data_IF_600979721609
#
_entry.id   IF_600979721609
#
_cell.length_a   1.000
_cell.length_b   1.000
_cell.length_c   1.000
_cell.angle_alpha   90.00
_cell.angle_beta   90.00
_cell.angle_gamma   90.00
#
_symmetry.space_group_name_H-M   'P 1'
#
loop_
_entity.id
_entity.type
_entity.pdbx_description
1 polymer ?
#
# COMPACT_ATOMS: atom_id res chain seq x y z
N UNK A 1 5.04 22.94 -25.96
CA UNK A 1 5.04 22.72 -24.82
C UNK A 1 6.49 21.67 -24.17
N UNK A 2 6.83 22.03 -22.90
CA UNK A 2 7.64 21.57 -22.77
C UNK A 2 7.52 20.07 -21.97
N UNK A 3 8.62 18.90 -21.98
CA UNK A 3 7.93 17.73 -21.33
C UNK A 3 7.83 17.46 -20.10
N UNK A 4 8.09 18.75 -19.29
CA UNK A 4 7.33 18.59 -18.15
C UNK A 4 6.07 19.24 -17.43
N UNK A 5 5.27 19.11 -18.70
CA UNK A 5 3.87 19.27 -18.90
C UNK A 5 3.32 17.97 -18.49
N UNK A 6 4.06 16.96 -19.41
CA UNK A 6 3.19 15.42 -19.59
C UNK A 6 2.67 14.75 -17.96
N UNK A 7 1.85 14.22 -17.47
CA UNK A 7 1.46 14.26 -16.17
C UNK A 7 2.34 12.33 -16.44
N UNK A 8 2.10 11.55 -16.96
CA UNK A 8 2.88 10.13 -17.67
C UNK A 8 4.22 10.20 -17.82
N UNK A 9 5.20 11.50 -18.35
CA UNK A 9 6.34 11.62 -18.20
C UNK A 9 7.03 11.84 -17.16
N UNK A 10 8.14 10.95 -17.01
CA UNK A 10 9.13 10.70 -16.05
C UNK A 10 10.29 11.46 -15.94
N UNK A 11 10.79 12.17 -15.70
CA UNK A 11 12.15 12.49 -15.49
C UNK A 11 13.48 11.85 -15.81
N UNK A 12 14.48 11.98 -15.84
CA UNK A 12 15.55 11.10 -16.15
C UNK A 12 15.99 10.32 -14.58
N UNK A 13 15.98 11.22 -13.69
CA UNK A 13 16.63 10.35 -12.46
C UNK A 13 15.10 9.61 -12.16
N UNK A 14 14.05 9.78 -12.18
CA UNK A 14 12.86 9.42 -11.92
C UNK A 14 12.23 7.65 -12.62
N UNK A 15 12.79 7.50 -14.28
CA UNK A 15 13.21 6.96 -14.99
C UNK A 15 13.77 5.84 -14.53
N UNK A 16 15.62 6.23 -14.07
CA UNK A 16 16.87 5.71 -13.43
C UNK A 16 16.02 5.22 -12.18
N UNK A 17 15.69 5.76 -11.31
CA UNK A 17 14.82 5.14 -9.74
C UNK A 17 13.99 4.26 -9.94
N UNK A 18 12.72 3.95 -11.05
CA UNK A 18 12.16 3.38 -11.35
C UNK A 18 12.54 2.02 -12.05
N UNK A 19 13.38 2.09 -12.89
CA UNK A 19 13.86 1.23 -13.65
C UNK A 19 15.14 0.46 -12.77
N UNK A 20 15.75 0.69 -11.75
CA UNK A 20 16.64 0.11 -10.88
C UNK A 20 15.85 -0.63 -9.65
N UNK A 21 14.24 -0.31 -9.47
CA UNK A 21 13.41 -0.73 -8.38
C UNK A 21 12.67 -1.55 -9.42
N UNK A 22 12.71 -2.37 -10.43
CA UNK A 22 12.02 -2.77 -11.52
C UNK A 22 13.04 -3.81 -12.01
N UNK A 23 14.40 -3.42 -11.93
CA UNK A 23 15.48 -3.98 -11.85
C UNK A 23 15.55 -5.72 -10.68
N UNK A 24 15.56 -5.08 -9.33
CA UNK A 24 15.66 -5.62 -8.11
C UNK A 24 14.08 -6.48 -8.39
N UNK A 25 13.25 -5.78 -8.37
CA UNK A 25 11.76 -6.97 -8.28
C UNK A 25 12.09 -7.99 -9.08
N UNK A 26 12.53 -7.99 -10.36
CA UNK A 26 12.88 -9.00 -11.21
C UNK A 26 13.90 -9.97 -10.85
N UNK A 27 14.82 -9.18 -10.53
CA UNK A 27 15.93 -10.24 -10.45
C UNK A 27 16.28 -10.81 -8.80
N UNK A 28 15.26 -10.17 -7.90
CA UNK A 28 15.32 -10.77 -6.71
C UNK A 28 14.23 -11.20 -6.30
N UNK A 29 12.95 -10.39 -6.29
CA UNK A 29 11.48 -10.47 -5.56
C UNK A 29 11.32 -11.84 -6.62
N UNK A 30 11.42 -11.64 -7.43
CA UNK A 30 10.54 -12.99 -8.47
C UNK A 30 11.11 -13.90 -9.07
N UNK A 31 12.25 -15.00 -8.69
CA UNK A 31 12.24 -15.88 -8.62
C UNK A 31 11.97 -16.74 -7.12
N UNK A 32 11.21 -15.70 -6.26
CA UNK A 32 10.86 -15.94 -4.72
C UNK A 32 9.31 -16.22 -4.90
N UNK A 33 8.91 -15.65 -5.69
CA UNK A 33 7.34 -15.18 -6.00
C UNK A 33 6.12 -16.84 -5.91
N UNK A 34 6.70 -17.51 -6.19
CA UNK A 34 5.70 -18.72 -6.24
C UNK A 34 5.77 -19.33 -5.02
N UNK A 35 7.23 -19.53 -4.23
CA UNK A 35 7.14 -19.95 -3.27
C UNK A 35 6.67 -19.19 -2.00
N UNK A 36 6.93 -17.90 -2.12
CA UNK A 36 5.80 -16.84 -0.84
C UNK A 36 4.87 -17.32 -0.98
N UNK A 37 4.05 -17.26 -2.43
CA UNK A 37 2.76 -17.23 -2.39
C UNK A 37 2.05 -18.78 -1.73
N UNK A 38 2.57 -19.87 -1.78
CA UNK A 38 2.56 -21.21 -1.68
C UNK A 38 2.70 -21.34 -0.02
N UNK A 39 3.93 -20.48 0.33
CA UNK A 39 4.13 -20.71 2.13
C UNK A 39 3.02 -19.77 2.80
N UNK A 40 2.28 -18.56 1.91
CA UNK A 40 1.86 -17.90 2.17
C UNK A 40 2.49 -16.54 3.55
N UNK A 41 3.87 -16.71 2.87
CA UNK A 41 4.89 -15.83 4.09
C UNK A 41 6.06 -15.02 2.95
N UNK A 42 6.29 -14.19 3.80
CA UNK A 42 7.11 -13.37 3.08
C UNK A 42 8.56 -13.96 3.05
N UNK A 43 9.74 -14.18 2.30
CA UNK A 43 11.32 -14.36 2.37
C UNK A 43 12.01 -12.90 2.86
N UNK A 44 12.05 -13.37 3.99
CA UNK A 44 12.80 -12.58 4.57
C UNK A 44 13.95 -12.16 4.16
N UNK A 45 14.52 -12.61 3.58
CA UNK A 45 15.99 -12.34 2.13
C UNK A 45 15.85 -11.21 1.53
N UNK A 46 14.61 -10.99 1.56
CA UNK A 46 14.04 -9.88 0.84
C UNK A 46 14.97 -8.52 1.85
N UNK A 47 14.17 -8.08 2.81
CA UNK A 47 14.51 -7.16 3.32
C UNK A 47 15.82 -6.17 3.29
N UNK A 48 17.47 -7.13 3.63
CA UNK A 48 18.19 -5.95 3.70
C UNK A 48 17.76 -5.37 2.62
N UNK A 49 18.00 -6.23 0.62
CA UNK A 49 17.81 -5.53 -0.51
C UNK A 49 16.96 -4.45 -0.52
N UNK A 50 15.94 -4.35 0.04
CA UNK A 50 14.60 -3.31 0.45
C UNK A 50 15.15 -1.84 0.97
N UNK A 51 15.66 -2.34 1.92
CA UNK A 51 16.60 -1.44 2.96
C UNK A 51 17.71 -0.41 2.34
N UNK A 52 18.71 -1.58 1.68
CA UNK A 52 20.06 -1.00 0.93
C UNK A 52 19.73 -0.25 -0.47
N UNK A 53 18.25 -0.66 -1.03
CA UNK A 53 18.08 0.51 -2.23
C UNK A 53 17.07 1.69 -1.58
N UNK A 54 17.10 1.87 0.17
CA UNK A 54 16.26 3.23 -0.06
C UNK A 54 14.72 2.88 0.17
N UNK A 55 14.50 1.73 -0.24
CA UNK A 55 13.22 1.72 0.05
C UNK A 55 12.32 1.93 0.86
N UNK A 56 12.43 1.53 2.11
CA UNK A 56 11.78 1.35 3.23
C UNK A 56 11.40 3.00 3.99
N UNK A 57 12.79 3.99 3.31
CA UNK A 57 12.26 5.45 3.72
C UNK A 57 12.87 6.21 2.61
N UNK A 58 11.58 6.33 1.71
CA UNK A 58 11.88 6.80 0.72
C UNK A 58 11.75 8.45 0.54
N UNK A 59 10.75 8.77 1.31
CA UNK A 59 10.67 10.49 1.77
C UNK A 59 11.16 10.85 3.10
N UNK A 60 11.65 9.83 3.83
CA UNK A 60 12.65 9.96 5.46
C UNK A 60 13.99 11.05 4.81
N UNK A 61 13.92 12.08 5.47
CA UNK A 61 15.17 13.10 5.39
C UNK A 61 16.64 12.61 5.47
N UNK A 62 17.38 12.64 4.87
CA UNK A 62 18.68 12.16 5.35
C UNK A 62 19.45 11.92 6.28
N UNK A 63 19.36 13.39 6.93
CA UNK A 63 19.16 13.23 7.86
C UNK A 63 18.74 12.38 9.20
N UNK A 64 18.12 11.76 8.48
CA UNK A 64 17.58 10.31 9.88
C UNK A 64 18.17 9.33 8.76
N UNK A 65 19.07 8.93 7.86
CA UNK A 65 19.32 7.66 7.09
C UNK A 65 17.91 7.43 5.73
N UNK A 66 17.38 8.43 5.40
CA UNK A 66 16.21 7.98 4.66
C UNK A 66 17.23 8.25 3.35
N UNK A 67 16.22 8.21 2.18
CA UNK A 67 16.21 8.73 0.76
C UNK A 67 15.89 10.38 0.56
N UNK A 68 15.25 11.16 1.48
CA UNK A 68 15.03 12.15 1.34
C UNK A 68 14.37 12.49 -0.04
N UNK A 69 13.42 11.76 -0.94
CA UNK A 69 13.24 11.58 -2.01
C UNK A 69 11.88 11.76 -1.67
N UNK A 70 10.98 11.97 -3.24
CA UNK A 70 9.59 12.49 -3.35
C UNK A 70 8.38 11.55 -2.53
N UNK A 71 7.73 12.22 -2.50
CA UNK A 71 6.18 10.91 -2.53
C UNK A 71 5.98 10.25 -3.91
N UNK A 72 5.73 10.88 -5.09
CA UNK A 72 5.98 10.05 -6.37
C UNK A 72 7.12 8.93 -6.68
N UNK A 73 8.05 9.62 -6.01
CA UNK A 73 9.25 8.33 -6.34
C UNK A 73 8.73 7.17 -5.45
N UNK A 74 8.02 7.19 -3.73
CA UNK A 74 7.73 6.38 -3.56
C UNK A 74 6.50 5.73 -4.05
N UNK A 75 5.74 6.26 -4.96
CA UNK A 75 4.15 6.09 -5.77
C UNK A 75 5.21 5.19 -7.10
N UNK A 76 6.06 5.48 -7.48
CA UNK A 76 7.04 4.66 -9.03
C UNK A 76 7.63 3.48 -8.11
N UNK A 77 8.59 3.48 -6.79
CA UNK A 77 8.79 1.76 -6.51
C UNK A 77 7.59 1.13 -5.93
N UNK A 78 6.51 1.49 -5.60
CA UNK A 78 5.45 0.59 -5.20
C UNK A 78 4.64 0.24 -6.71
N UNK A 79 4.45 0.54 -7.63
CA UNK A 79 4.24 0.23 -8.72
C UNK A 79 5.50 -0.86 -9.60
N UNK A 80 6.56 -0.12 -9.51
CA UNK A 80 7.64 -1.00 -10.09
C UNK A 80 7.42 -2.34 -9.61
N UNK A 81 7.06 -2.63 -8.24
CA UNK A 81 7.64 -3.74 -7.01
C UNK A 81 6.06 -4.43 -7.58
N UNK A 82 5.33 -4.10 -7.71
CA UNK A 82 3.62 -4.63 -7.97
C UNK A 82 4.02 -4.98 -9.24
N UNK A 83 4.65 -4.86 -10.64
CA UNK A 83 4.82 -5.37 -11.70
C UNK A 83 4.99 -6.94 -12.06
N UNK A 84 5.46 -7.02 -10.77
CA UNK A 84 6.30 -8.51 -10.11
C UNK A 84 5.63 -9.31 -8.79
N UNK A 85 5.48 -8.42 -7.78
CA UNK A 85 4.70 -9.02 -6.38
C UNK A 85 3.95 -7.88 -5.82
N UNK A 86 2.72 -8.12 -5.92
CA UNK A 86 1.63 -7.05 -4.98
C UNK A 86 2.30 -7.31 -3.37
N UNK A 87 2.29 -8.20 -3.09
CA UNK A 87 2.75 -8.35 -2.24
C UNK A 87 3.84 -7.86 -1.22
N UNK A 88 5.04 -8.00 -1.77
CA UNK A 88 6.59 -6.85 -1.73
C UNK A 88 6.35 -5.50 -2.20
N UNK A 89 5.32 -5.52 -2.88
CA UNK A 89 4.68 -4.01 -3.27
C UNK A 89 4.07 -3.87 -1.75
N UNK A 90 3.09 -3.90 -1.32
CA UNK A 90 2.34 -3.17 -0.28
C UNK A 90 3.11 -3.26 1.42
N UNK A 91 4.07 -4.22 1.24
CA UNK A 91 5.21 -3.90 2.19
C UNK A 91 6.16 -2.63 2.31
N UNK A 92 6.54 -2.01 0.99
CA UNK A 92 6.94 -1.00 0.87
C UNK A 92 5.90 0.08 0.97
N UNK A 93 5.01 0.10 0.47
CA UNK A 93 3.78 1.48 0.48
C UNK A 93 3.36 1.46 1.92
N UNK A 94 2.84 0.04 2.90
CA UNK A 94 2.75 0.34 4.39
C UNK A 94 3.84 1.27 5.10
N UNK A 95 4.72 0.37 4.60
CA UNK A 95 6.09 1.44 5.28
C UNK A 95 6.16 3.02 5.33
N UNK A 96 6.06 3.06 3.95
CA UNK A 96 5.99 4.55 3.40
C UNK A 96 5.07 5.52 3.96
N UNK A 97 3.95 5.59 3.05
CA UNK A 97 2.97 6.02 3.08
C UNK A 97 1.73 5.95 4.45
N UNK A 98 2.34 5.31 5.27
CA UNK A 98 1.30 5.02 6.45
C UNK A 98 2.31 5.30 7.81
N UNK A 99 3.38 4.43 7.71
CA UNK A 99 4.07 4.50 9.03
C UNK A 99 5.25 5.37 8.77
N UNK A 100 5.97 6.04 7.86
CA UNK A 100 6.99 6.96 7.98
C UNK A 100 6.11 8.33 7.40
N UNK A 101 5.30 8.56 7.07
CA UNK A 101 4.71 9.67 6.82
C UNK A 101 3.69 9.83 8.01
N UNK A 102 3.42 8.86 9.29
CA UNK A 102 2.37 9.43 10.10
C UNK A 102 3.71 9.69 11.20
N UNK A 103 4.79 9.59 11.20
CA UNK A 103 5.92 10.21 11.54
C UNK A 103 6.72 11.34 11.49
N UNK A 104 7.26 11.31 10.39
CA UNK A 104 7.21 12.76 9.60
C UNK A 104 6.53 13.94 10.40
N UNK A 105 4.75 13.89 10.13
CA UNK A 105 4.19 14.78 10.55
C UNK A 105 4.00 15.17 11.63
N UNK A 106 3.84 14.14 12.64
CA UNK A 106 2.86 14.06 14.26
C UNK A 106 3.74 13.62 14.86
N UNK A 107 4.93 13.29 14.70
CA UNK A 107 6.14 12.75 15.40
C UNK A 107 6.45 13.82 16.13
N UNK A 108 7.30 14.18 17.75
CA UNK A 108 7.89 15.14 17.78
C UNK A 108 9.34 14.86 18.05
N UNK A 109 9.94 15.98 17.68
CA UNK A 109 11.65 15.44 17.62
C UNK A 109 12.20 14.60 18.09
N UNK A 110 12.28 14.31 19.52
CA UNK A 110 12.72 12.86 20.25
C UNK A 110 11.83 11.69 18.98
N UNK A 111 10.74 11.38 18.94
CA UNK A 111 9.85 10.32 18.48
C UNK A 111 10.68 10.30 17.11
N UNK A 112 11.55 11.39 16.15
CA UNK A 112 11.60 11.58 15.04
C UNK A 112 12.90 10.84 15.20
N UNK A 113 13.72 11.49 15.82
CA UNK A 113 15.02 10.77 15.97
C UNK A 113 15.31 9.64 16.78
N UNK A 114 14.71 8.77 17.66
CA UNK A 114 14.34 7.73 17.68
C UNK A 114 14.11 6.58 16.60
N UNK A 115 12.94 7.33 15.95
CA UNK A 115 12.40 6.22 15.24
C UNK A 115 12.38 6.02 13.75
N UNK A 116 12.78 7.35 13.22
CA UNK A 116 12.95 7.11 11.87
C UNK A 116 14.35 6.62 11.04
N UNK A 117 15.49 6.85 12.07
CA UNK A 117 16.53 6.22 11.41
C UNK A 117 16.52 4.64 11.79
N UNK A 118 15.79 4.01 12.38
CA UNK A 118 15.51 2.63 12.25
C UNK A 118 14.76 2.26 11.19
N UNK A 119 13.45 2.96 11.45
CA UNK A 119 12.52 2.74 9.93
C UNK A 119 13.10 2.82 8.57
N UNK A 120 13.99 3.85 8.46
CA UNK A 120 14.73 3.34 7.39
C UNK A 120 16.05 3.15 6.79
N UNK A 121 16.37 1.77 8.15
CA UNK A 121 17.43 1.03 8.11
C UNK A 121 17.27 -0.84 7.85
N UNK A 122 16.77 -0.62 9.37
CA UNK A 122 16.39 -1.73 9.69
C UNK A 122 14.76 -2.17 10.45
N UNK A 123 13.82 -1.21 10.31
CA UNK A 123 12.58 -1.70 11.32
C UNK A 123 11.71 -1.50 10.34
N UNK A 124 10.76 -2.31 9.78
CA UNK A 124 9.11 -2.46 9.77
C UNK A 124 8.49 -2.09 10.38
N UNK A 125 7.77 -1.06 9.71
CA UNK A 125 6.16 -0.57 10.27
C UNK A 125 4.90 -0.85 9.86
N UNK A 126 4.10 -1.45 10.87
CA UNK A 126 2.79 -1.56 10.50
C UNK A 126 1.95 -0.66 11.33
N UNK A 127 0.79 -0.35 10.50
CA UNK A 127 -0.46 0.83 10.88
C UNK A 127 -1.59 -0.27 11.08
N UNK A 128 -2.30 -0.09 12.45
CA UNK A 128 -3.04 -0.88 13.25
C UNK A 128 -4.33 -0.40 13.45
N UNK A 129 -5.48 -0.19 12.83
CA UNK A 129 -6.49 0.97 12.83
C UNK A 129 -7.80 0.04 12.69
N UNK A 130 -7.70 -1.30 12.24
CA UNK A 130 -9.21 -1.76 11.83
C UNK A 130 -9.24 -3.04 13.12
N UNK A 131 -10.25 -3.25 13.17
CA UNK A 131 -10.97 -4.02 14.52
C UNK A 131 -12.08 -4.63 13.90
N UNK A 132 -12.67 -5.76 14.54
CA UNK A 132 -13.45 -7.00 13.58
C UNK A 132 -15.18 -6.34 13.72
N UNK A 133 -15.37 -4.92 14.11
CA UNK A 133 -16.12 -4.15 14.39
C UNK A 133 -16.29 -2.93 13.57
N UNK A 134 -14.75 -2.56 13.23
CA UNK A 134 -14.37 -0.97 12.75
C UNK A 134 -13.68 -1.70 11.51
N UNK A 135 -14.06 -1.82 10.92
CA UNK A 135 -13.71 -1.94 8.97
C UNK A 135 -13.73 -0.53 8.10
N UNK A 136 -14.65 -0.62 7.85
CA UNK A 136 -15.36 1.00 6.84
C UNK A 136 -15.70 2.06 7.50
N UNK A 137 -16.35 1.67 8.46
CA UNK A 137 -16.39 2.75 10.00
C UNK A 137 -15.34 2.48 11.00
N UNK A 138 -14.40 3.15 10.33
CA UNK A 138 -12.90 3.11 11.15
C UNK A 138 -13.27 3.92 12.32
N UNK A 139 -13.89 4.72 12.96
CA UNK A 139 -13.49 5.53 13.96
C UNK A 139 -14.68 4.79 15.08
N UNK A 140 -15.36 3.52 14.81
CA UNK A 140 -16.14 2.71 15.52
C UNK A 140 -15.17 2.08 16.90
N UNK A 141 -13.74 2.26 16.34
CA UNK A 141 -13.28 1.52 16.85
C UNK A 141 -13.27 1.53 18.43
N UNK A 142 -13.37 0.14 19.15
CA UNK A 142 -13.12 -0.31 21.03
C UNK A 142 -11.77 -0.33 21.31
N UNK A 143 -10.51 -0.92 21.08
CA UNK A 143 -9.38 -0.74 21.74
C UNK A 143 -9.06 0.48 22.71
N UNK A 144 -8.59 0.14 23.60
CA UNK A 144 -9.14 1.47 24.92
C UNK A 144 -7.68 1.56 25.30
N UNK A 145 -7.32 2.94 25.47
CA UNK A 145 -6.00 3.72 26.06
C UNK A 145 -6.22 4.12 27.35
N UNK A 146 -6.16 3.29 28.56
CA UNK A 146 -6.48 4.00 29.51
C UNK A 146 -5.32 4.47 30.51
N UNK A 147 -5.37 5.92 30.84
CA UNK A 147 -4.19 6.60 31.45
C UNK A 147 -4.06 5.91 32.80
N UNK A 148 -2.56 5.67 33.09
CA UNK A 148 -1.78 5.49 34.95
C UNK A 148 -0.97 5.87 35.03
N UNK A 149 -1.31 6.77 35.90
CA UNK A 149 -0.34 7.90 36.44
C UNK A 149 0.64 7.96 34.87
N UNK A 150 2.14 8.31 34.60
CA UNK A 150 2.65 8.60 33.46
C UNK A 150 2.75 7.51 32.79
N UNK A 151 2.29 6.31 32.06
CA UNK A 151 1.68 5.41 31.57
C UNK A 151 0.28 5.26 30.56
N UNK A 152 0.53 4.76 29.55
CA UNK A 152 -0.88 4.43 29.12
C UNK A 152 -0.82 2.92 29.16
N UNK A 153 -2.25 2.14 28.96
CA UNK A 153 -2.64 0.90 29.03
C UNK A 153 -3.38 0.67 28.42
N UNK A 154 -2.90 0.05 26.92
CA UNK A 154 -3.76 -0.43 25.90
C UNK A 154 -4.36 -2.05 25.59
N UNK A 155 -6.07 -1.74 25.73
CA UNK A 155 -6.53 -3.26 25.73
C UNK A 155 -7.51 -3.08 24.73
N UNK A 156 -7.45 -4.65 23.63
CA UNK A 156 -7.89 -4.88 22.67
C UNK A 156 -7.78 -5.44 21.49
N UNK A 157 -8.14 -5.45 20.19
CA UNK A 157 -7.55 -6.30 19.40
C UNK A 157 -7.80 -5.54 18.33
N UNK A 158 -6.28 -5.97 16.88
CA UNK A 158 -6.67 -5.64 15.92
C UNK A 158 -6.61 -6.50 14.76
N UNK A 159 -7.64 -6.16 13.94
CA UNK A 159 -7.08 -7.22 12.67
C UNK A 159 -7.11 -6.90 11.19
N UNK A 160 -7.00 -7.75 10.54
CA UNK A 160 -5.83 -7.40 9.18
C UNK A 160 -5.06 -6.62 9.37
N UNK A 161 -4.23 -6.74 10.27
CA UNK A 161 -2.95 -5.39 10.20
C UNK A 161 -1.89 -6.02 9.22
N UNK A 162 -1.40 -5.48 8.78
CA UNK A 162 -0.50 -5.40 7.49
C UNK A 162 1.31 -5.87 7.90
N UNK A 163 2.02 -6.29 7.21
CA UNK A 163 3.22 -5.94 7.96
C UNK A 163 3.51 -6.75 9.23
N UNK A 164 2.43 -6.68 9.99
CA UNK A 164 2.60 -7.28 11.69
C UNK A 164 3.85 -8.37 12.03
N UNK A 165 3.60 -9.77 11.09
CA UNK A 165 4.75 -10.54 11.32
C UNK A 165 6.40 -9.86 11.22
N UNK A 166 6.41 -8.94 10.47
CA UNK A 166 7.78 -8.68 10.20
C UNK A 166 8.32 -7.15 10.51
N UNK A 167 7.29 -6.26 11.13
CA UNK A 167 7.08 -4.98 11.66
C UNK A 167 8.13 -5.34 13.19
N UNK A 168 8.41 -4.33 13.91
CA UNK A 168 9.46 -3.30 14.87
C UNK A 168 8.51 -2.41 15.32
N UNK A 169 7.48 -1.82 14.81
CA UNK A 169 7.27 -0.47 15.37
C UNK A 169 5.43 -0.41 14.65
N UNK A 170 4.53 -0.34 15.71
CA UNK A 170 3.41 -0.63 15.42
C UNK A 170 3.12 0.98 15.95
N UNK A 171 2.02 1.52 14.44
CA UNK A 171 1.17 2.86 15.04
C UNK A 171 -0.39 2.11 15.48
N UNK A 172 -0.70 2.21 16.76
CA UNK A 172 -2.19 1.54 16.67
C UNK A 172 -3.04 3.05 17.52
N UNK A 173 -4.32 2.90 16.85
CA UNK A 173 -5.05 3.65 17.13
C UNK A 173 -5.87 2.96 18.29
N UNK A 174 -6.41 4.13 19.86
CA UNK A 174 -6.86 3.39 20.47
C UNK A 174 -8.01 4.89 20.95
N UNK A 175 -9.01 4.44 21.68
CA UNK A 175 -9.90 5.83 22.28
C UNK A 175 -9.69 5.42 23.66
N UNK A 176 -9.58 6.60 23.82
CA UNK A 176 -8.65 7.18 25.64
C UNK A 176 -10.24 7.27 26.07
N UNK A 177 -11.14 7.53 25.40
CA UNK A 177 -13.04 8.27 26.06
C UNK A 177 -13.54 7.39 24.91
N UNK A 178 -14.62 6.50 25.13
CA UNK A 178 -15.45 6.39 24.51
C UNK A 178 -17.23 7.11 23.71
N UNK A 179 -17.17 7.79 24.80
CA UNK A 179 -18.07 8.90 24.72
C UNK A 179 -17.70 10.02 24.12
N UNK A 180 -16.24 10.76 23.81
CA UNK A 180 -15.98 11.06 22.64
C UNK A 180 -16.22 11.35 21.46
N UNK A 181 -16.68 9.47 21.07
CA UNK A 181 -16.57 9.59 19.41
C UNK A 181 -14.92 9.60 18.85
N UNK A 182 -15.26 10.02 17.99
CA UNK A 182 -14.23 10.28 16.93
C UNK A 182 -12.80 10.78 17.30
N UNK A 183 -13.36 11.59 17.96
CA UNK A 183 -12.51 12.49 18.62
C UNK A 183 -11.64 11.68 20.43
N UNK A 184 -12.26 10.87 20.44
CA UNK A 184 -11.29 10.21 21.59
C UNK A 184 -10.39 9.40 21.37
N UNK A 185 -10.52 9.07 19.98
CA UNK A 185 -8.87 8.25 18.95
C UNK A 185 -7.91 8.89 19.41
N UNK A 186 -6.92 8.52 19.94
CA UNK A 186 -5.30 8.65 19.55
C UNK A 186 -4.67 7.48 18.94
N UNK A 187 -3.40 8.05 18.67
CA UNK A 187 -2.21 6.88 18.27
C UNK A 187 -1.23 6.51 19.08
N UNK A 188 -0.45 5.64 18.87
CA UNK A 188 0.56 5.10 20.23
C UNK A 188 1.61 4.46 19.39
N UNK A 189 2.82 4.49 19.57
CA UNK A 189 3.65 3.94 18.93
C UNK A 189 3.95 2.97 20.29
N UNK A 190 3.79 1.86 19.46
CA UNK A 190 4.20 0.46 20.26
C UNK A 190 5.17 -0.17 19.81
N UNK A 191 6.06 -0.61 20.24
CA UNK A 191 7.56 -1.17 20.24
C UNK A 191 7.32 -3.05 19.88
N UNK A 192 7.71 -3.86 19.18
CA UNK A 192 7.77 -5.55 19.37
C UNK A 192 8.81 -5.29 20.45
N UNK A 193 7.64 -6.61 21.28
CA UNK A 193 8.26 -6.94 22.30
C UNK A 193 7.97 -5.92 23.68
N UNK A 194 6.78 -4.87 23.79
CA UNK A 194 6.19 -4.18 24.99
C UNK A 194 5.13 -5.39 25.32
N UNK A 195 5.62 -5.42 26.61
CA UNK A 195 4.85 -6.04 27.84
C UNK A 195 3.37 -6.27 27.55
N UNK A 196 2.50 -7.37 27.29
CA UNK A 196 1.17 -6.81 27.15
C UNK A 196 0.81 -7.28 25.31
N UNK A 197 1.56 -7.13 24.58
CA UNK A 197 1.76 -6.68 23.17
C UNK A 197 1.96 -8.41 22.44
N UNK A 198 1.05 -8.45 21.41
CA UNK A 198 1.44 -9.95 20.62
C UNK A 198 1.11 -10.34 19.42
N UNK A 199 1.36 -10.84 18.54
CA UNK A 199 0.88 -10.98 17.43
C UNK A 199 -0.06 -12.05 17.18
N UNK A 200 -1.34 -12.12 17.12
CA UNK A 200 -2.20 -13.19 16.89
C UNK A 200 -2.51 -13.85 15.74
N UNK A 201 -3.17 -14.73 15.32
CA UNK A 201 -3.47 -14.91 14.53
C UNK A 201 -3.25 -14.39 12.82
N UNK A 202 -2.21 -14.95 12.18
CA UNK A 202 -1.99 -14.31 10.69
C UNK A 202 -3.56 -15.41 9.80
N UNK A 203 -3.60 -14.37 9.01
CA UNK A 203 -4.87 -14.97 7.95
C UNK A 203 -4.40 -15.85 6.62
N UNK A 204 -5.23 -16.28 6.47
CA UNK A 204 -4.85 -17.60 5.32
C UNK A 204 -5.86 -16.78 3.87
N UNK A 205 -5.19 -16.24 3.70
CA UNK A 205 -6.10 -15.20 1.65
C UNK A 205 -6.38 -15.23 0.59
N UNK A 206 -6.99 -15.19 0.12
CA UNK A 206 -6.95 -15.31 -1.26
C UNK A 206 -5.72 -14.93 -1.85
N UNK A 207 -5.51 -13.78 -1.90
CA UNK A 207 -4.29 -12.99 -2.59
C UNK A 207 -3.41 -12.64 -1.73
N UNK A 208 -2.19 -11.67 -2.59
CA UNK A 208 -1.28 -10.98 -1.55
C UNK A 208 -0.72 -11.86 -0.34
N UNK A 209 -1.01 -13.15 -0.34
CA UNK A 209 -0.39 -14.42 0.58
C UNK A 209 1.00 -14.00 1.46
N UNK A 210 1.52 -13.29 0.28
CA UNK A 210 3.61 -13.22 1.30
C UNK A 210 3.62 -11.94 2.01
N UNK A 211 1.98 -11.24 1.88
CA UNK A 211 2.35 -10.18 2.67
C UNK A 211 1.77 -10.54 4.12
N UNK A 212 2.15 -10.35 5.22
CA UNK A 212 1.76 -11.27 6.17
C UNK A 212 0.40 -10.16 6.87
N UNK A 213 -0.93 -10.62 7.16
CA UNK A 213 -1.66 -10.24 7.68
C UNK A 213 -2.28 -10.66 8.79
N UNK A 214 -2.27 -10.04 10.05
CA UNK A 214 -2.29 -10.52 11.49
C UNK A 214 -3.59 -9.86 12.33
N UNK A 215 -3.61 -10.42 13.09
CA UNK A 215 -4.47 -10.36 14.70
C UNK A 215 -3.00 -9.50 15.66
N UNK A 216 -3.56 -8.54 15.87
CA UNK A 216 -2.56 -7.77 16.92
C UNK A 216 -3.38 -7.90 18.24
N UNK A 217 -3.02 -8.25 19.57
CA UNK A 217 -3.56 -8.64 20.77
C UNK A 217 -2.75 -7.22 21.89
N UNK A 218 -3.42 -6.82 22.67
CA UNK A 218 -3.25 -5.57 23.40
C UNK A 218 -4.28 -6.58 24.73
N UNK A 219 -3.28 -6.88 25.86
CA UNK A 219 -3.73 -6.90 26.80
C UNK A 219 -2.77 -6.46 28.27
N UNK A 220 -3.77 -5.47 28.36
CA UNK A 220 -2.45 -4.79 29.26
C UNK A 220 -1.52 -4.15 28.96
N UNK A 221 -1.42 -3.97 28.08
CA UNK A 221 -0.20 -2.98 27.15
C UNK A 221 0.56 -2.21 27.67
N UNK A 222 1.13 -1.69 28.33
CA UNK A 222 1.92 -0.25 28.91
C UNK A 222 2.76 0.05 28.06
N UNK A 223 2.59 1.34 28.20
CA UNK A 223 3.79 2.47 27.20
C UNK A 223 3.48 3.28 27.62
N UNK A 224 5.06 4.20 27.46
CA UNK A 224 4.78 5.32 28.17
C UNK A 224 3.99 6.52 27.73
N UNK A 225 4.48 8.02 28.31
CA UNK A 225 3.62 8.60 28.18
C UNK A 225 4.03 9.52 26.53
N UNK A 226 5.46 8.78 26.29
CA UNK A 226 6.33 9.30 25.36
C UNK A 226 5.84 7.92 23.76
N UNK A 227 4.85 7.85 23.63
CA UNK A 227 4.56 6.98 23.02
C UNK A 227 3.58 7.39 21.95
N UNK A 228 2.46 8.71 22.95
CA UNK A 228 1.87 9.11 21.32
C UNK A 228 2.05 10.01 20.99
N UNK A 229 1.57 9.53 19.77
CA UNK A 229 2.05 10.42 18.59
C UNK A 229 0.79 11.19 18.18
N UNK A 230 1.57 13.10 17.76
CA UNK A 230 0.66 13.88 18.16
C UNK A 230 0.00 14.15 19.50
N UNK A 231 -0.82 14.90 19.37
CA UNK A 231 -1.77 14.88 20.67
C UNK A 231 -2.86 14.12 20.47
N UNK A 232 -3.29 13.85 22.27
CA UNK A 232 -4.58 12.98 22.71
C UNK A 232 -5.71 13.72 22.03
N UNK A 233 -6.65 12.42 21.87
CA UNK A 233 -7.88 12.68 20.82
C UNK A 233 -7.47 13.56 19.76
N UNK A 234 -6.16 13.51 18.86
CA UNK A 234 -6.04 13.75 17.44
C UNK A 234 -5.90 12.80 16.32
N UNK A 235 -5.60 11.65 16.72
CA UNK A 235 -5.38 10.24 16.00
C UNK A 235 -6.26 9.83 14.86
N UNK A 236 -7.69 10.55 14.83
CA UNK A 236 -8.36 10.37 13.79
C UNK A 236 -7.92 11.12 12.46
N UNK A 237 -7.03 12.22 12.75
CA UNK A 237 -7.02 13.25 12.01
C UNK A 237 -5.35 12.35 11.07
N UNK A 238 -4.37 11.93 11.89
CA UNK A 238 -3.15 11.13 11.66
C UNK A 238 -3.95 10.31 10.53
N UNK A 239 -4.97 9.46 10.66
CA UNK A 239 -5.46 8.28 10.32
C UNK A 239 -6.25 8.92 8.98
N UNK A 240 -6.80 9.88 8.73
CA UNK A 240 -7.88 10.51 7.66
C UNK A 240 -6.44 10.84 6.39
N UNK A 241 -5.38 11.84 7.44
CA UNK A 241 -3.97 12.35 6.34
C UNK A 241 -3.20 11.21 5.81
N UNK A 242 -3.05 9.89 6.60
CA UNK A 242 -1.93 9.07 6.26
C UNK A 242 -2.87 7.85 4.96
N UNK A 243 -4.39 7.73 5.65
CA UNK A 243 -5.17 6.62 4.09
C UNK A 243 -5.13 7.49 2.92
N UNK A 244 -5.13 9.04 2.84
CA UNK A 244 -5.98 9.80 1.53
C UNK A 244 -4.42 8.75 0.95
N UNK A 245 -3.25 9.38 2.02
CA UNK A 245 -1.71 8.96 1.05
C UNK A 245 -1.62 7.29 0.19
N UNK A 246 -2.18 6.28 1.58
CA UNK A 246 -2.06 5.06 1.45
C UNK A 246 -3.22 4.73 -0.11
N UNK A 247 -3.98 6.00 -0.35
CA UNK A 247 -5.05 5.73 -1.53
C UNK A 247 -3.89 5.44 -2.44
N UNK A 248 -3.37 6.41 -2.83
CA UNK A 248 -2.44 6.66 -4.21
C UNK A 248 -1.63 5.39 -4.19
N UNK A 249 -0.95 4.93 -2.74
CA UNK A 249 -0.10 3.47 -2.66
C UNK A 249 -0.75 2.82 -3.31
N UNK A 250 -1.89 2.05 -2.66
CA UNK A 250 -2.24 1.22 -3.16
C UNK A 250 -3.04 1.40 -5.21
N UNK A 251 -3.34 2.37 -5.31
CA UNK A 251 -3.43 3.00 -7.09
C UNK A 251 -1.99 2.39 -7.51
N UNK A 252 -1.20 2.67 -7.38
CA UNK A 252 0.19 2.46 -8.49
C UNK A 252 0.28 0.83 -7.89
N UNK A 253 0.00 0.25 -7.15
CA UNK A 253 0.17 -1.45 -6.41
C UNK A 253 -0.78 -1.57 -7.41
N UNK A 254 -2.05 -1.21 -8.10
CA UNK A 254 -2.83 -1.91 -8.50
C UNK A 254 -2.56 -1.76 -10.43
N UNK A 255 -1.82 -0.31 -10.43
CA UNK A 255 -1.86 -0.22 -11.76
C UNK A 255 0.02 -1.21 -12.11
N UNK A 256 0.78 -1.46 -10.70
CA UNK A 256 1.55 -2.43 -11.37
C UNK A 256 1.90 -3.19 -11.47
N UNK A 257 0.24 -4.50 -10.93
CA UNK A 257 -0.05 -5.56 -10.92
C UNK A 257 -0.43 -5.69 -12.47
N UNK A 258 -1.44 -4.29 -13.04
CA UNK A 258 -1.85 -4.25 -14.14
C UNK A 258 -1.02 -4.55 -15.47
N UNK A 259 -0.27 -3.51 -15.45
CA UNK A 259 1.34 -3.64 -16.42
C UNK A 259 1.75 -4.96 -16.19
N UNK A 260 2.47 -5.47 -14.89
CA UNK A 260 2.76 -7.17 -15.13
C UNK A 260 1.86 -8.31 -15.28
N UNK A 261 0.49 -8.29 -15.29
CA UNK A 261 -0.28 -9.09 -15.90
C UNK A 261 0.21 -8.74 -17.49
N UNK A 262 -0.11 -7.43 -18.02
CA UNK A 262 -0.16 -7.35 -19.44
C UNK A 262 1.08 -7.49 -20.25
N UNK A 263 2.46 -7.34 -19.24
CA UNK A 263 3.57 -7.72 -20.35
C UNK A 263 4.02 -9.08 -20.36
N UNK A 264 3.32 -9.70 -19.02
CA UNK A 264 3.36 -11.70 -19.48
C UNK A 264 2.80 -11.81 -20.48
N UNK A 265 1.44 -11.60 -20.50
CA UNK A 265 0.92 -11.87 -21.49
C UNK A 265 1.23 -11.76 -23.08
N UNK A 266 1.27 -10.32 -23.11
CA UNK A 266 1.92 -9.97 -24.61
C UNK A 266 2.97 -10.76 -24.89
N UNK A 267 3.93 -10.93 -24.13
CA UNK A 267 5.30 -11.71 -24.46
C UNK A 267 5.11 -13.48 -24.73
N UNK A 268 3.63 -13.84 -23.90
CA UNK A 268 3.47 -15.05 -24.25
C UNK A 268 2.51 -15.33 -25.78
N UNK A 269 1.96 -14.18 -26.14
CA UNK A 269 1.16 -14.45 -27.26
C UNK A 269 2.02 -14.02 -28.23
N UNK A 270 3.08 -13.32 -28.72
CA UNK A 270 4.18 -13.37 -29.33
C UNK A 270 4.96 -14.66 -29.49
N UNK A 271 4.95 -15.71 -28.44
CA UNK A 271 5.73 -16.88 -28.68
C UNK A 271 5.07 -17.54 -28.87
N UNK A 272 3.41 -17.55 -28.35
CA UNK A 272 2.91 -19.00 -28.68
C UNK A 272 1.85 -18.94 -30.35
N UNK A 273 1.70 -19.61 -31.00
CA UNK A 273 1.37 -20.37 -31.76
C UNK A 273 0.27 -21.06 -32.38
N UNK A 274 -0.54 -20.30 -32.67
CA UNK A 274 -2.05 -21.32 -33.09
C UNK A 274 -2.08 -20.87 -34.78
N UNK A 275 -3.34 -22.02 -35.05
CA UNK A 275 -3.42 -21.66 -36.62
C UNK A 275 -2.54 -21.41 -37.59
N UNK A 276 -1.07 -21.51 -37.43
CA UNK A 276 0.00 -21.55 -38.24
C UNK A 276 0.09 -19.97 -38.07
N UNK A 277 0.63 -18.68 -37.22
CA UNK A 277 1.00 -17.56 -36.82
C UNK A 277 0.73 -17.48 -35.17
N UNK A 278 1.38 -16.27 -34.89
CA UNK A 278 1.30 -15.83 -33.12
C UNK A 278 0.11 -15.53 -33.21
N UNK A 279 -0.46 -15.82 -31.75
CA UNK A 279 -1.92 -15.89 -31.21
C UNK A 279 -2.10 -14.55 -30.76
N UNK A 280 -1.06 -13.43 -30.76
CA UNK A 280 -1.11 -12.06 -30.75
C UNK A 280 -1.60 -11.23 -32.12
N UNK A 281 -1.36 -12.17 -33.21
CA UNK A 281 -1.20 -11.76 -34.38
C UNK A 281 -3.18 -11.74 -34.76
N UNK A 282 -3.89 -12.44 -34.02
CA UNK A 282 -5.26 -12.33 -34.52
C UNK A 282 -5.77 -11.36 -33.69
N UNK A 283 -6.77 -10.67 -34.84
CA UNK A 283 -7.44 -9.60 -34.95
C UNK A 283 -8.40 -9.41 -33.42
N UNK A 284 -9.22 -10.44 -33.26
CA UNK A 284 -10.12 -10.18 -31.53
C UNK A 284 -8.91 -10.11 -30.72
N UNK A 285 -7.68 -11.11 -30.47
CA UNK A 285 -7.01 -10.85 -29.56
C UNK A 285 -6.08 -9.64 -29.69
N UNK A 286 -5.84 -8.68 -30.54
CA UNK A 286 -5.05 -7.82 -30.40
C UNK A 286 -5.76 -6.42 -30.44
N UNK A 287 -7.13 -6.33 -30.15
CA UNK A 287 -8.26 -5.52 -29.77
C UNK A 287 -8.25 -5.61 -28.07
N UNK A 288 -8.63 -6.89 -27.91
CA UNK A 288 -8.50 -7.54 -26.16
C UNK A 288 -7.41 -6.60 -26.04
N UNK A 289 -6.68 -6.83 -25.56
CA UNK A 289 -5.00 -6.60 -24.89
C UNK A 289 -5.10 -4.92 -25.26
N UNK A 290 -5.07 -4.11 -26.47
CA UNK A 290 -5.11 -2.87 -26.62
C UNK A 290 -6.39 -2.14 -25.98
N UNK A 291 -7.44 -2.54 -25.60
CA UNK A 291 -7.96 -1.94 -24.13
C UNK A 291 -7.59 -1.92 -23.34
N UNK A 292 -6.55 -3.19 -22.46
CA UNK A 292 -6.30 -3.24 -21.36
C UNK A 292 -5.31 -2.78 -21.40
N UNK A 293 -4.73 -2.25 -22.30
CA UNK A 293 -3.63 -1.08 -22.43
C UNK A 293 -4.06 0.21 -22.12
N UNK A 294 -4.91 0.68 -22.91
CA UNK A 294 -5.40 1.73 -22.79
C UNK A 294 -6.51 2.04 -21.37
N UNK A 295 -6.96 0.80 -20.76
CA UNK A 295 -7.63 1.03 -19.03
C UNK A 295 -6.06 1.28 -18.56
N UNK A 296 -5.02 0.71 -18.64
CA UNK A 296 -3.97 0.76 -17.55
C UNK A 296 -3.84 2.62 -17.56
N UNK A 297 -3.20 2.66 -18.95
CA UNK A 297 -2.79 4.12 -18.89
C UNK A 297 -3.50 4.80 -18.40
N UNK A 298 -4.89 4.99 -18.92
CA UNK A 298 -6.07 5.96 -18.07
C UNK A 298 -5.93 5.83 -16.20
N UNK A 299 -5.43 4.45 -15.52
CA UNK A 299 -5.15 4.68 -14.34
C UNK A 299 -3.51 4.96 -14.31
N UNK A 300 -2.80 5.19 -15.06
CA UNK A 300 -1.77 5.84 -14.77
C UNK A 300 -1.49 7.37 -14.70
N UNK A 301 -2.48 8.15 -15.60
CA UNK A 301 -2.91 8.91 -15.55
C UNK A 301 -3.39 9.83 -14.25
N UNK A 302 -4.12 8.73 -13.65
CA UNK A 302 -4.86 9.07 -12.34
C UNK A 302 -4.21 9.44 -11.22
N UNK A 303 -3.06 7.78 -11.29
CA UNK A 303 -2.50 7.95 -9.68
C UNK A 303 -1.44 8.32 -9.95
N UNK A 304 -0.69 9.03 -11.10
CA UNK A 304 0.17 9.58 -11.20
C UNK A 304 -0.04 11.35 -10.89
N UNK A 305 -1.13 11.61 -11.16
CA UNK A 305 -1.88 12.84 -10.87
C UNK A 305 -2.11 13.42 -9.51
N UNK A 306 -2.74 12.27 -8.97
CA UNK A 306 -2.72 12.56 -7.36
C UNK A 306 -1.54 12.48 -6.57
N UNK A 307 -0.83 11.81 -6.98
CA UNK A 307 0.97 11.94 -6.38
C UNK A 307 1.24 13.06 -6.94
N UNK A 308 1.46 13.84 -7.81
CA UNK A 308 2.25 15.10 -8.01
C UNK A 308 1.33 15.83 -7.77
N UNK A 309 0.16 16.06 -7.05
CA UNK A 309 -0.70 16.96 -6.75
C UNK A 309 -0.51 17.06 -5.36
N UNK A 310 0.10 15.91 -4.42
CA UNK A 310 0.08 15.73 -2.89
C UNK A 310 1.49 16.21 -3.04
N UNK A 311 2.40 16.26 -3.91
CA UNK A 311 4.06 16.55 -4.14
C UNK A 311 3.93 18.28 -4.25
N UNK A 312 3.06 18.38 -4.98
CA UNK A 312 3.46 20.41 -4.97
C UNK A 312 2.43 20.69 -4.46
N UNK A 313 1.84 20.16 -2.78
CA UNK A 313 1.00 20.65 -1.86
C UNK A 313 -0.42 20.82 -2.11
N UNK A 314 -1.14 20.39 -3.31
CA UNK A 314 -2.38 20.97 -3.78
C UNK A 314 -3.59 20.21 -3.18
N UNK A 315 -4.43 20.23 -2.91
CA UNK A 315 -5.38 19.32 -2.67
C UNK A 315 -5.82 18.41 -3.42
N UNK A 316 -5.72 16.90 -2.64
CA UNK A 316 -5.21 15.47 -3.48
C UNK A 316 -6.61 15.07 -3.15
N UNK A 317 -7.05 14.42 -2.60
CA UNK A 317 -8.28 13.62 -1.86
C UNK A 317 -9.37 13.25 -2.87
N UNK A 318 -9.59 14.35 -3.45
CA UNK A 318 -10.65 13.45 -4.52
C UNK A 318 -10.24 12.91 -5.60
N UNK A 319 -8.40 13.53 -5.75
CA UNK A 319 -8.10 12.74 -6.51
C UNK A 319 -7.01 11.39 -6.69
N UNK A 320 -7.20 11.16 -4.78
CA UNK A 320 -6.36 10.10 -4.60
C UNK A 320 -7.71 8.66 -4.57
N UNK A 321 -8.70 9.02 -3.89
CA UNK A 321 -10.05 8.30 -4.19
C UNK A 321 -10.48 8.10 -5.39
N UNK A 322 -10.39 8.73 -6.23
CA UNK A 322 -10.23 8.37 -7.86
C UNK A 322 -9.53 7.40 -8.64
N UNK A 323 -8.26 7.97 -8.18
CA UNK A 323 -6.82 7.06 -8.64
C UNK A 323 -7.21 5.48 -7.81
N UNK A 324 -7.67 5.12 -6.80
CA UNK A 324 -7.87 4.43 -5.90
C UNK A 324 -9.08 3.32 -6.42
N UNK A 325 -9.73 4.08 -6.59
CA UNK A 325 -11.21 3.09 -7.10
C UNK A 325 -10.70 2.54 -8.72
N UNK A 326 -10.19 3.86 -9.53
CA UNK A 326 -10.10 3.14 -10.91
C UNK A 326 -9.01 1.84 -11.21
N UNK A 327 -8.03 2.42 -10.76
CA UNK A 327 -6.93 1.50 -10.73
C UNK A 327 -7.37 0.03 -10.24
N UNK A 328 -8.05 -0.23 -8.83
CA UNK A 328 -8.45 -0.93 -8.41
C UNK A 328 -9.62 -1.76 -9.54
N UNK A 329 -10.76 -1.29 -9.97
CA UNK A 329 -11.10 -1.57 -11.13
C UNK A 329 -10.56 -2.11 -12.11
N UNK A 330 -9.67 -1.59 -13.06
CA UNK A 330 -8.79 -1.92 -13.76
C UNK A 330 -8.19 -2.92 -13.74
N UNK A 331 -7.54 -3.30 -12.69
CA UNK A 331 -6.68 -4.18 -12.11
C UNK A 331 -7.50 -5.30 -12.13
N UNK A 332 -8.29 -5.90 -11.39
CA UNK A 332 -9.33 -6.88 -11.81
C UNK A 332 -9.99 -7.05 -13.50
N UNK A 333 -10.47 -5.91 -13.87
CA UNK A 333 -10.35 -6.43 -15.27
C UNK A 333 -9.31 -6.76 -16.29
N UNK A 334 -8.20 -6.25 -15.62
CA UNK A 334 -7.10 -6.44 -16.86
C UNK A 334 -6.27 -8.02 -16.52
N UNK A 335 -5.99 -8.13 -15.16
CA UNK A 335 -6.26 -9.46 -14.42
C UNK A 335 -6.69 -10.74 -15.31
N UNK A 336 -7.95 -10.50 -15.53
CA UNK A 336 -8.97 -11.30 -15.72
C UNK A 336 -8.94 -11.37 -17.37
N UNK A 337 -8.18 -10.06 -17.64
CA UNK A 337 -8.51 -10.65 -19.72
C UNK A 337 -7.08 -10.96 -19.82
N UNK A 338 -6.16 -10.92 -19.51
CA UNK A 338 -5.07 -11.13 -19.35
C UNK A 338 -4.47 -12.90 -19.28
N UNK A 339 -5.28 -13.12 -18.00
CA UNK A 339 -5.23 -14.87 -17.88
C UNK A 339 -6.29 -15.50 -18.93
N UNK A 340 -6.73 -14.79 -19.42
CA UNK A 340 -7.79 -15.14 -20.59
C UNK A 340 -7.33 -15.31 -21.84
N UNK A 341 -6.21 -14.36 -22.36
CA UNK A 341 -5.52 -14.16 -23.33
C UNK A 341 -4.42 -14.64 -23.33
N UNK A 342 -4.16 -15.71 -21.75
CA UNK A 342 -2.95 -17.08 -22.09
C UNK A 342 -3.86 -17.99 -22.35
N UNK A 343 -4.87 -18.13 -21.56
CA UNK A 343 -5.73 -19.70 -22.15
C UNK A 343 -5.06 -20.28 -21.23
N UNK A 344 -5.50 -21.80 -21.35
CA UNK A 344 -5.01 -22.96 -19.90
C UNK A 344 -3.88 -22.70 -19.20
N UNK A 345 -2.96 -22.01 -20.08
CA UNK A 345 -1.67 -21.57 -19.40
C UNK A 345 -1.46 -20.33 -18.62
N UNK A 346 -2.58 -19.89 -18.94
CA UNK A 346 -2.66 -18.92 -17.53
C UNK A 346 -3.87 -18.91 -16.52
N UNK A 347 -4.06 -20.15 -16.57
CA UNK A 347 -5.24 -21.09 -15.28
C UNK A 347 -4.13 -21.68 -14.54
N UNK A 348 -3.06 -22.02 -15.10
CA UNK A 348 -2.02 -23.00 -14.20
C UNK A 348 -0.94 -22.07 -13.36
N UNK A 349 -1.07 -22.94 -12.12
CA UNK A 349 0.33 -21.98 -11.02
C UNK A 349 1.75 -22.07 -10.90
N UNK A 350 1.86 -22.09 -12.46
CA UNK A 350 3.32 -22.44 -13.35
C UNK A 350 3.48 -21.19 -13.92
N UNK A 351 2.82 -20.16 -13.90
CA UNK A 351 2.70 -18.72 -14.55
C UNK A 351 1.64 -17.82 -13.35
N UNK A 352 2.35 -16.65 -13.58
CA UNK A 352 2.01 -15.68 -12.77
C UNK A 352 0.67 -15.49 -12.72
N UNK A 353 -0.09 -15.59 -13.96
CA UNK A 353 -1.11 -15.17 -14.37
C UNK A 353 -2.80 -15.21 -13.06
N UNK A 354 -2.49 -16.70 -12.77
CA UNK A 354 -3.63 -17.14 -11.70
C UNK A 354 -3.61 -15.89 -10.49
N UNK A 355 -1.84 -15.95 -10.20
CA UNK A 355 -1.84 -15.14 -8.74
C UNK A 355 -2.39 -13.52 -8.91
N UNK A 356 -1.83 -12.96 -9.62
CA UNK A 356 -2.04 -12.15 -10.10
C UNK A 356 -3.58 -11.46 -10.19
N UNK A 357 -4.46 -12.42 -10.64
CA UNK A 357 -5.47 -12.58 -10.90
C UNK A 357 -6.94 -12.44 -9.47
N UNK A 358 -6.00 -13.11 -8.15
CA UNK A 358 -6.26 -13.42 -7.03
C UNK A 358 -5.77 -11.88 -6.32
N UNK A 359 -4.47 -11.64 -6.47
CA UNK A 359 -4.52 -10.55 -5.93
C UNK A 359 -5.13 -9.28 -6.17
N UNK A 360 -5.60 -8.94 -7.17
CA UNK A 360 -5.95 -8.43 -7.95
C UNK A 360 -7.63 -7.63 -7.01
N UNK A 361 -8.02 -8.46 -6.17
CA UNK A 361 -9.00 -8.39 -5.91
C UNK A 361 -9.05 -7.63 -4.55
N UNK A 362 -7.55 -7.83 -3.92
CA UNK A 362 -7.91 -6.71 -2.55
C UNK A 362 -7.65 -5.42 -2.76
N UNK A 363 -7.41 -4.51 -3.75
CA UNK A 363 -7.52 -3.22 -4.22
C UNK A 363 -8.76 -2.46 -4.31
N UNK A 364 -9.98 -3.39 -3.97
CA UNK A 364 -11.31 -3.11 -3.90
C UNK A 364 -11.42 -3.36 -2.45
N UNK A 365 -11.03 -3.64 -1.93
CA UNK A 365 -11.29 -4.15 0.01
C UNK A 365 -10.86 -3.23 0.55
N UNK A 366 -9.59 -3.47 0.74
CA UNK A 366 -8.48 -2.91 1.88
C UNK A 366 -8.23 -0.96 1.39
N UNK A 367 -7.48 -0.20 2.35
CA UNK A 367 -7.69 1.24 2.38
C UNK A 367 -8.76 1.72 2.16
N UNK A 368 -9.78 1.38 2.21
CA UNK A 368 -10.92 2.05 2.41
C UNK A 368 -11.72 0.94 0.87
N UNK A 369 -13.25 0.62 1.01
CA UNK A 369 -13.66 -0.17 0.08
C UNK A 369 -13.86 0.59 -1.40
N UNK A 370 -14.26 0.24 -2.62
CA UNK A 370 -14.62 1.24 -3.37
C UNK A 370 -16.02 1.87 -2.91
N UNK A 371 -16.84 1.11 -2.64
CA UNK A 371 -18.09 2.09 -1.52
C UNK A 371 -16.99 3.73 -0.99
N UNK A 372 -16.24 3.35 -0.33
CA UNK A 372 -15.58 4.11 0.85
C UNK A 372 -14.98 5.07 0.08
N UNK A 373 -14.24 4.73 -1.10
CA UNK A 373 -13.94 5.68 -2.42
C UNK A 373 -15.06 6.73 -3.54
N UNK A 374 -15.85 5.94 -3.59
CA UNK A 374 -17.19 6.81 -3.91
C UNK A 374 -18.08 7.97 -3.07
N UNK A 375 -18.25 7.56 -1.67
CA UNK A 375 -18.63 8.34 -0.61
C UNK A 375 -17.77 9.61 -1.11
N UNK A 376 -16.45 9.40 -0.66
CA UNK A 376 -15.72 10.57 -0.88
C UNK A 376 -15.31 11.15 -2.10
N UNK A 377 -15.25 10.75 -3.08
CA UNK A 377 -15.73 11.41 -4.25
C UNK A 377 -16.86 12.39 -4.45
N UNK A 378 -18.33 11.65 -4.05
CA UNK A 378 -19.47 12.01 -3.70
C UNK A 378 -19.58 13.03 -2.95
N UNK A 379 -19.32 13.39 -1.87
CA UNK A 379 -19.47 14.28 -0.64
C UNK A 379 -18.74 15.47 -1.46
N UNK A 380 -17.30 15.64 -2.08
CA UNK A 380 -16.36 16.23 -2.27
C UNK A 380 -17.11 17.25 -4.08
N UNK A 381 -17.52 16.04 -4.67
CA UNK A 381 -18.38 16.81 -5.74
C UNK A 381 -19.59 17.39 -5.48
N UNK A 382 -19.61 17.03 -4.76
CA UNK A 382 -21.61 18.03 -4.03
C UNK A 382 -20.90 19.57 -3.15
N UNK A 383 -19.75 19.43 -3.10
CA UNK A 383 -19.45 20.13 -2.20
C UNK A 383 -19.21 21.46 -3.17
N UNK A 384 -18.23 21.01 -4.09
CA UNK A 384 -17.82 21.72 -5.44
C UNK A 384 -18.94 22.47 -6.07
N UNK A 385 -20.23 21.48 -6.19
CA UNK A 385 -20.86 22.45 -6.71
C UNK A 385 -22.07 23.36 -6.15
N UNK A 386 -21.89 23.11 -4.78
CA UNK A 386 -22.47 24.06 -3.83
C UNK A 386 -22.00 25.53 -3.70
N UNK A 387 -20.34 25.56 -3.85
CA UNK A 387 -19.71 26.70 -4.08
C UNK A 387 -19.34 27.24 -5.23
N UNK A 388 -20.23 26.89 -6.40
CA UNK A 388 -20.06 27.20 -8.02
C UNK A 388 -21.31 28.18 -7.91
#
# INVERSE_FOLDING_TARGET
>A
MSKEHVLTHLAEDEQMFRDSVLEFAKKRVGPLVAEMDAKGALDKSLLPGLFDLGLMGVEIPEEYGGSGASFFSAILAVEALAMVDPSVSVLVDVQNTLCANALLRWATADQKAKYLPKLAKEWVGSYALSEAGSGSDAFALTTRATKKGDKWVLDGRKLWITNANEASLFLVFATVDKALGYKGITGFLVERGTPGFSIGKKEDKLGIRASSTCELVLEECEVGADAVLGEIGKGYKIAIETLNEGRIGIGAQMLGLSQGALDFAMKYMAERKQFGQAIGNFQGMAFQYARVATEIEAARLRVYNAARRKDAGLPFVKEAAMAKLFASEVAERAASQCLELCGGVGFTKDYPLEKLYRDAKIGKIYEGTSNMQLATIAKIVQAEAETK
#
